data_IF_899347981096
#
_entry.id   IF_899347981096
#
_cell.length_a   1.000
_cell.length_b   1.000
_cell.length_c   1.000
_cell.angle_alpha   90.00
_cell.angle_beta   90.00
_cell.angle_gamma   90.00
#
_symmetry.space_group_name_H-M   'P 1'
#
loop_
_entity.id
_entity.type
_entity.pdbx_description
1 polymer ?
#
# COMPACT_ATOMS: atom_id res chain seq x y z
N UNK A 1 10.86 -11.79 -20.50
CA UNK A 1 9.88 -12.07 -20.62
C UNK A 1 8.43 -10.97 -20.02
N UNK A 2 7.20 -10.85 -20.56
CA UNK A 2 6.30 -10.00 -20.08
C UNK A 2 5.75 -10.56 -18.67
N UNK A 3 5.52 -9.65 -18.13
CA UNK A 3 4.88 -9.56 -16.40
C UNK A 3 3.35 -9.64 -17.07
N UNK A 4 2.23 -10.21 -16.63
CA UNK A 4 0.89 -10.23 -16.62
C UNK A 4 0.47 -9.23 -15.56
N UNK A 5 -0.64 -8.42 -16.09
CA UNK A 5 -1.63 -7.43 -15.33
C UNK A 5 -2.70 -7.75 -15.49
N UNK A 6 -3.68 -7.68 -14.20
CA UNK A 6 -5.05 -7.74 -14.41
C UNK A 6 -5.70 -7.18 -13.05
N UNK A 7 -6.44 -7.37 -13.45
CA UNK A 7 -7.64 -6.19 -11.97
C UNK A 7 -8.48 -7.50 -11.55
N UNK A 8 -9.04 -7.35 -10.32
CA UNK A 8 -9.93 -8.45 -9.86
C UNK A 8 -10.64 -7.30 -9.14
N UNK A 9 -11.74 -8.11 -8.25
CA UNK A 9 -12.51 -7.61 -7.42
C UNK A 9 -12.53 -8.60 -6.29
N UNK A 10 -12.07 -7.84 -4.69
CA UNK A 10 -12.05 -8.82 -3.96
C UNK A 10 -13.99 -9.18 -3.48
N UNK A 11 -13.97 -10.52 -3.04
CA UNK A 11 -15.18 -10.68 -2.43
C UNK A 11 -15.72 -9.76 -1.30
N UNK A 12 -17.16 -9.25 -0.95
CA UNK A 12 -17.24 -8.78 -0.26
C UNK A 12 -17.79 -9.07 1.20
N UNK A 13 -16.93 -10.05 1.35
CA UNK A 13 -17.23 -11.09 2.49
C UNK A 13 -15.47 -10.38 3.66
N UNK A 14 -15.13 -9.79 3.56
CA UNK A 14 -14.01 -9.35 4.38
C UNK A 14 -14.20 -9.62 5.85
N UNK A 15 -14.84 -9.40 6.22
CA UNK A 15 -15.00 -9.32 8.18
C UNK A 15 -16.12 -10.86 8.19
N UNK A 16 -16.15 -12.12 7.61
CA UNK A 16 -16.81 -12.63 7.58
C UNK A 16 -18.40 -12.61 7.28
N UNK A 17 -18.92 -11.47 6.69
CA UNK A 17 -20.04 -11.28 6.14
C UNK A 17 -20.98 -10.39 7.71
N UNK A 18 -20.11 -10.18 8.31
CA UNK A 18 -20.86 -9.59 9.84
C UNK A 18 -21.00 -8.76 9.75
N UNK A 19 -21.23 -7.76 9.03
CA UNK A 19 -21.24 -6.54 8.87
C UNK A 19 -19.93 -5.46 9.20
N UNK A 20 -20.27 -4.48 9.54
CA UNK A 20 -18.62 -3.55 9.39
C UNK A 20 -17.69 -3.99 10.03
N UNK A 21 -16.25 -4.27 10.56
CA UNK A 21 -15.30 -4.63 11.14
C UNK A 21 -14.22 -3.48 10.77
N UNK A 22 -13.29 -3.64 11.88
CA UNK A 22 -11.99 -2.94 12.06
C UNK A 22 -10.67 -3.79 11.36
N UNK A 23 -10.09 -3.92 10.52
CA UNK A 23 -8.92 -4.03 10.15
C UNK A 23 -7.85 -3.73 11.03
N UNK A 24 -6.92 -4.51 11.62
CA UNK A 24 -5.74 -4.07 12.67
C UNK A 24 -4.72 -4.41 11.75
N UNK A 25 -4.39 -5.67 10.59
CA UNK A 25 -2.93 -5.54 10.33
C UNK A 25 -3.39 -6.46 8.53
N UNK A 26 -2.69 -6.73 7.77
CA UNK A 26 -3.01 -7.41 6.52
C UNK A 26 -1.83 -7.48 5.46
N UNK A 27 -2.19 -8.88 5.40
CA UNK A 27 -0.89 -8.99 3.97
C UNK A 27 -1.43 -9.80 3.21
N UNK A 28 -1.04 -9.52 1.64
CA UNK A 28 -1.19 -10.20 0.46
C UNK A 28 0.04 -10.82 -0.35
N UNK A 29 -0.60 -12.21 -0.84
CA UNK A 29 0.30 -12.99 -1.87
C UNK A 29 -0.72 -13.64 -2.49
N UNK A 30 0.47 -14.67 -2.97
CA UNK A 30 0.29 -15.69 -4.02
C UNK A 30 0.24 -16.85 -3.52
N UNK A 31 -0.70 -17.80 -3.82
CA UNK A 31 -0.62 -19.20 -3.70
C UNK A 31 -0.78 -20.03 -4.63
N UNK A 32 -0.45 -21.35 -4.71
CA UNK A 32 -0.89 -22.39 -5.84
C UNK A 32 -2.04 -23.18 -4.86
N UNK A 33 -2.80 -23.95 -5.77
CA UNK A 33 -3.61 -24.79 -5.57
C UNK A 33 -3.91 -25.46 -4.49
N UNK A 34 -2.60 -26.12 -4.17
CA UNK A 34 -2.18 -26.74 -2.65
C UNK A 34 -1.91 -26.37 -1.63
N UNK A 35 -2.01 -24.43 -1.97
CA UNK A 35 -1.89 -24.00 -0.55
C UNK A 35 -0.70 -22.99 -0.57
N UNK A 36 0.44 -23.72 -0.85
CA UNK A 36 2.10 -23.10 -0.76
C UNK A 36 1.68 -22.14 -1.26
N UNK A 37 2.82 -21.07 -0.76
CA UNK A 37 3.05 -19.78 -1.05
C UNK A 37 4.12 -19.96 -2.17
N UNK A 38 3.42 -18.95 -3.71
CA UNK A 38 3.91 -18.57 -4.51
C UNK A 38 5.40 -17.63 -4.50
N UNK A 39 6.28 -18.19 -4.74
CA UNK A 39 7.39 -17.15 -4.55
C UNK A 39 8.87 -17.15 -5.53
N UNK A 40 9.64 -16.06 -5.67
CA UNK A 40 10.70 -16.45 -6.21
C UNK A 40 11.18 -17.82 -6.63
N UNK A 41 11.47 -18.77 -5.11
CA UNK A 41 11.96 -19.85 -5.27
C UNK A 41 11.01 -20.87 -6.25
N UNK A 42 9.76 -20.41 -5.96
CA UNK A 42 8.92 -21.52 -7.23
C UNK A 42 8.72 -20.94 -8.17
N UNK A 43 9.37 -19.68 -8.71
CA UNK A 43 9.62 -19.36 -10.40
C UNK A 43 8.34 -18.54 -10.80
N UNK A 44 7.88 -17.97 -9.36
CA UNK A 44 6.73 -16.69 -9.58
C UNK A 44 6.95 -15.55 -8.59
N UNK A 45 7.43 -14.56 -9.58
CA UNK A 45 7.62 -13.26 -8.69
C UNK A 45 6.55 -12.23 -8.79
N UNK A 46 6.07 -11.54 -7.82
CA UNK A 46 5.16 -10.58 -7.32
C UNK A 46 5.49 -9.47 -7.62
N UNK A 47 5.69 -8.73 -8.80
CA UNK A 47 6.15 -7.62 -9.28
C UNK A 47 5.26 -6.32 -7.95
N UNK A 48 3.91 -6.38 -8.11
CA UNK A 48 2.98 -5.48 -7.41
C UNK A 48 1.72 -6.22 -7.27
N UNK A 49 1.16 -6.54 -6.35
CA UNK A 49 -0.32 -6.46 -6.00
C UNK A 49 -0.79 -5.26 -4.84
N UNK A 50 -1.60 -3.92 -5.75
CA UNK A 50 -2.50 -2.79 -5.05
C UNK A 50 -3.71 -3.15 -4.60
N UNK A 51 -3.93 -3.18 -3.79
CA UNK A 51 -5.68 -3.20 -3.06
C UNK A 51 -6.11 -1.55 -2.76
N UNK A 52 -6.97 -1.23 -3.58
CA UNK A 52 -8.37 0.15 -3.37
C UNK A 52 -9.31 -0.47 -2.88
N UNK A 53 -9.61 0.12 -1.58
CA UNK A 53 -10.90 0.65 -1.13
C UNK A 53 -11.80 1.39 -2.50
N UNK A 54 -12.52 0.88 -3.10
CA UNK A 54 -13.33 1.79 -3.95
C UNK A 54 -14.19 2.66 -3.78
N UNK A 55 -15.18 2.03 -2.31
CA UNK A 55 -15.98 3.13 -1.86
C UNK A 55 -15.68 4.39 -0.93
N UNK A 56 -14.30 4.37 -0.69
CA UNK A 56 -13.65 5.38 0.15
C UNK A 56 -13.34 6.46 -0.85
N UNK A 57 -13.73 7.47 -0.62
CA UNK A 57 -12.58 8.68 -1.97
C UNK A 57 -11.70 8.98 -1.14
N UNK A 58 -10.74 8.87 -1.90
CA UNK A 58 -9.35 9.53 -1.06
C UNK A 58 -9.72 10.87 -0.98
N UNK A 59 -9.05 11.11 0.30
CA UNK A 59 -8.73 13.23 0.34
C UNK A 59 -6.91 12.88 0.21
N UNK A 60 -6.97 14.02 0.10
CA UNK A 60 -5.21 14.74 -0.26
C UNK A 60 -5.11 14.95 1.39
N UNK A 61 -4.22 13.78 1.65
CA UNK A 61 -3.93 13.99 3.08
C UNK A 61 -2.11 14.95 3.21
N UNK A 62 -1.58 14.92 1.89
CA UNK A 62 -0.42 15.41 1.87
C UNK A 62 -0.46 16.35 0.81
N UNK A 63 -0.09 17.85 0.81
CA UNK A 63 0.51 18.96 -0.50
C UNK A 63 1.51 17.96 -0.90
N UNK A 64 1.53 18.64 -2.26
CA UNK A 64 2.46 18.29 -2.87
C UNK A 64 3.88 19.14 -2.57
N UNK A 65 5.24 18.70 -2.34
CA UNK A 65 6.56 18.94 -2.44
C UNK A 65 6.03 20.72 -2.74
N UNK A 66 6.61 21.82 -1.80
CA UNK A 66 6.71 23.15 -2.31
C UNK A 66 5.81 23.86 -2.58
N UNK A 67 4.49 22.89 -2.57
CA UNK A 67 2.75 23.87 -3.18
C UNK A 67 2.24 23.26 -2.15
N UNK A 68 1.57 24.21 -1.35
CA UNK A 68 0.58 23.71 -0.30
C UNK A 68 -0.62 23.20 -0.85
N UNK A 69 -1.13 24.04 -1.84
CA UNK A 69 -2.52 23.93 -2.31
C UNK A 69 -2.75 22.56 -3.58
N UNK A 70 -1.37 21.98 -4.11
CA UNK A 70 -1.83 20.85 -5.11
C UNK A 70 -1.43 19.95 -4.20
N UNK A 71 -2.54 18.91 -4.14
CA UNK A 71 -2.40 17.73 -3.80
C UNK A 71 -1.08 16.52 -4.11
N UNK A 72 -0.69 15.90 -3.64
CA UNK A 72 0.45 14.66 -3.73
C UNK A 72 -0.24 14.08 -4.90
N UNK A 73 0.28 13.64 -5.77
CA UNK A 73 -0.23 12.46 -6.49
C UNK A 73 -0.29 10.93 -6.10
N UNK A 74 -1.01 10.40 -5.89
CA UNK A 74 -1.08 9.01 -5.08
C UNK A 74 -1.43 7.93 -6.58
N UNK A 75 -0.83 7.21 -6.36
CA UNK A 75 -0.75 5.89 -7.55
C UNK A 75 -1.57 5.23 -6.60
N UNK A 76 -2.60 4.84 -5.62
CA UNK A 76 -3.53 4.03 -5.57
C UNK A 76 -4.91 4.68 -5.84
N UNK A 77 -5.07 6.10 -6.07
CA UNK A 77 -6.11 6.74 -6.83
C UNK A 77 -6.20 6.66 -8.06
N UNK A 78 -5.28 5.89 -8.72
CA UNK A 78 -5.62 5.96 -10.19
C UNK A 78 -6.56 4.31 -10.37
N UNK A 79 -6.47 3.40 -9.10
CA UNK A 79 -7.48 2.52 -9.22
C UNK A 79 -8.81 3.11 -8.53
N UNK A 80 -8.80 4.51 -8.35
CA UNK A 80 -10.39 4.90 -7.92
C UNK A 80 -10.90 5.16 -6.23
N UNK A 81 -9.78 4.96 -5.80
CA UNK A 81 -9.97 5.07 -3.91
C UNK A 81 -9.35 5.36 -3.08
N UNK A 82 -9.17 4.77 -1.92
CA UNK A 82 -8.05 4.72 -0.59
C UNK A 82 -7.45 3.58 -0.81
N UNK A 83 -5.91 3.70 -0.86
CA UNK A 83 -5.41 2.67 -1.02
C UNK A 83 -5.21 1.73 0.92
N UNK A 84 -5.49 0.13 0.82
CA UNK A 84 -5.80 -0.55 1.45
C UNK A 84 -4.43 -1.54 1.00
N UNK A 85 -4.28 -2.56 1.74
CA UNK A 85 -3.33 -3.86 1.82
C UNK A 85 -2.80 -3.90 0.47
N UNK A 86 -1.70 -4.04 0.42
CA UNK A 86 -0.26 -4.17 -1.18
C UNK A 86 0.64 -5.07 -0.42
N UNK A 87 1.66 -5.06 -1.34
CA UNK A 87 2.93 -6.06 -1.81
C UNK A 87 3.19 -5.34 -3.03
N UNK A 88 4.88 -5.61 -3.37
CA UNK A 88 5.21 -5.36 -4.25
C UNK A 88 7.05 -6.28 -3.75
N UNK A 89 8.08 -5.83 -4.77
CA UNK A 89 8.71 -6.56 -4.42
C UNK A 89 9.84 -6.56 -3.07
N UNK A 90 9.66 -5.15 -2.90
CA UNK A 90 10.31 -5.45 -1.25
C UNK A 90 9.94 -5.12 -0.26
N UNK A 91 8.55 -5.69 -0.39
CA UNK A 91 7.60 -5.99 0.87
C UNK A 91 6.95 -7.47 0.96
N UNK A 92 7.87 -8.61 0.66
CA UNK A 92 6.84 -9.58 0.64
C UNK A 92 6.65 -11.02 1.90
N UNK A 93 7.02 -9.68 2.78
CA UNK A 93 7.42 -10.60 4.30
C UNK A 93 6.62 -9.74 5.36
N UNK A 94 6.32 -8.20 5.02
CA UNK A 94 6.20 -7.24 5.87
C UNK A 94 4.15 -7.10 5.38
N UNK A 95 3.16 -7.66 6.12
CA UNK A 95 2.07 -6.86 6.02
C UNK A 95 1.80 -5.01 6.21
N UNK A 96 0.37 -4.86 5.66
CA UNK A 96 0.38 -3.24 5.95
C UNK A 96 -0.40 -3.44 7.73
N UNK A 97 -0.01 -2.57 8.53
CA UNK A 97 -0.61 -2.62 9.81
C UNK A 97 -1.09 -1.36 10.19
N UNK A 98 -2.61 -1.09 10.60
CA UNK A 98 -3.04 0.01 11.18
C UNK A 98 -2.84 0.28 12.62
N UNK A 99 -2.91 -0.45 13.14
CA UNK A 99 -2.79 -0.16 14.43
C UNK A 99 -1.33 -0.04 15.43
N UNK A 100 -1.55 0.83 16.27
CA UNK A 100 0.12 1.29 16.89
C UNK A 100 0.78 -0.20 17.19
N UNK A 101 2.09 -0.70 17.14
CA UNK A 101 2.86 -1.49 17.36
C UNK A 101 2.56 -1.85 19.04
N UNK A 102 2.94 -0.73 19.43
CA UNK A 102 3.30 -0.60 21.18
C UNK A 102 1.59 0.15 21.83
N UNK A 103 0.75 -0.33 21.13
CA UNK A 103 -0.64 -0.75 21.95
C UNK A 103 -1.11 0.90 22.81
N UNK A 104 -0.31 1.88 22.08
CA UNK A 104 -0.55 3.56 22.75
C UNK A 104 -2.08 4.07 21.81
N UNK A 105 -2.38 3.95 20.92
CA UNK A 105 -2.82 4.07 19.67
C UNK A 105 -4.03 2.61 19.42
N UNK A 106 -5.34 3.29 19.77
CA UNK A 106 -6.54 2.43 19.35
C UNK A 106 -6.88 2.67 18.32
N UNK A 107 -6.64 1.99 16.93
CA UNK A 107 -7.17 2.09 16.10
C UNK A 107 -7.07 1.54 14.73
N UNK A 108 -7.41 1.38 13.62
CA UNK A 108 -7.73 0.56 12.67
C UNK A 108 -8.23 0.75 11.58
N UNK A 109 -8.32 0.03 10.20
CA UNK A 109 -8.77 0.30 9.16
C UNK A 109 -10.49 -0.05 8.90
N UNK A 110 -11.58 1.40 9.09
CA UNK A 110 -12.77 0.77 9.22
C UNK A 110 -12.93 0.14 7.53
N UNK A 111 -13.73 -0.94 7.65
CA UNK A 111 -14.52 -1.31 6.92
C UNK A 111 -16.03 -1.62 6.85
N UNK A 112 -16.83 -0.68 6.13
CA UNK A 112 -18.38 -0.86 6.27
C UNK A 112 -18.70 -1.98 5.76
N UNK A 113 -20.29 -2.49 5.90
CA UNK A 113 -20.99 -3.22 5.20
C UNK A 113 -21.22 -3.39 3.70
N UNK A 114 -20.89 -2.02 3.01
CA UNK A 114 -21.30 -1.60 1.37
C UNK A 114 -19.75 -1.66 0.93
N UNK A 115 -18.65 -1.40 1.90
CA UNK A 115 -17.54 -1.43 0.86
C UNK A 115 -16.98 -2.08 0.11
N UNK A 116 -16.34 -1.75 -0.97
CA UNK A 116 -15.88 -2.91 -2.27
C UNK A 116 -14.18 -2.43 -2.27
N UNK A 117 -13.73 -3.84 -2.49
CA UNK A 117 -11.95 -3.45 -2.75
C UNK A 117 -11.62 -3.91 -4.66
N UNK A 118 -11.31 -3.25 -4.98
CA UNK A 118 -10.59 -3.71 -6.59
C UNK A 118 -9.36 -3.57 -5.80
N UNK A 119 -8.47 -4.88 -6.57
CA UNK A 119 -7.18 -5.58 -6.86
C UNK A 119 -6.80 -5.12 -8.43
N UNK A 120 -5.20 -4.67 -7.95
CA UNK A 120 -4.56 -4.69 -9.40
C UNK A 120 -3.44 -5.67 -8.80
N UNK A 121 -3.25 -6.50 -9.83
CA UNK A 121 -1.65 -7.21 -10.08
C UNK A 121 -0.84 -7.31 -11.01
N UNK A 122 0.73 -7.23 -10.63
CA UNK A 122 1.12 -7.78 -11.82
C UNK A 122 2.31 -8.76 -10.97
N UNK A 123 2.39 -10.04 -11.87
CA UNK A 123 2.85 -10.96 -11.56
C UNK A 123 4.34 -11.60 -13.08
N UNK A 124 4.98 -12.33 -12.27
CA UNK A 124 5.90 -12.69 -13.40
C UNK A 124 6.14 -14.51 -13.26
N UNK A 125 5.92 -15.09 -14.38
CA UNK A 125 6.08 -16.51 -14.28
C UNK A 125 7.89 -16.59 -15.15
N UNK A 126 8.45 -16.93 -14.12
CA UNK A 126 9.51 -17.81 -14.85
C UNK A 126 9.84 -19.40 -15.28
N UNK A 127 8.57 -20.17 -15.36
CA UNK A 127 8.85 -21.26 -15.16
C UNK A 127 8.58 -21.46 -16.68
N UNK A 128 8.70 -22.51 -17.44
CA UNK A 128 8.00 -22.92 -18.82
C UNK A 128 6.85 -23.01 -18.71
N UNK A 129 6.26 -23.53 -17.91
CA UNK A 129 4.76 -23.95 -18.22
C UNK A 129 3.21 -22.70 -17.57
N UNK A 130 2.73 -22.45 -18.19
CA UNK A 130 1.88 -21.86 -17.40
C UNK A 130 1.16 -22.76 -15.82
N UNK A 131 1.08 -21.54 -14.45
CA UNK A 131 0.90 -22.14 -13.59
C UNK A 131 -0.30 -21.40 -13.13
N UNK A 132 -1.28 -22.25 -12.14
CA UNK A 132 -2.81 -21.92 -11.75
C UNK A 132 -2.05 -21.29 -10.46
N UNK A 133 -2.50 -19.86 -10.63
CA UNK A 133 -2.02 -19.54 -8.79
C UNK A 133 -3.20 -18.35 -8.02
N UNK A 134 -3.54 -18.06 -7.45
CA UNK A 134 -4.61 -17.47 -6.66
C UNK A 134 -3.91 -16.40 -5.74
N UNK A 135 -4.79 -15.11 -5.75
CA UNK A 135 -4.29 -14.44 -4.20
C UNK A 135 -4.97 -14.01 -3.59
N UNK A 136 -4.13 -14.23 -2.76
CA UNK A 136 -4.88 -14.65 -1.08
C UNK A 136 -4.83 -13.17 -0.38
N UNK A 137 -5.67 -12.99 0.78
CA UNK A 137 -5.41 -11.75 1.86
C UNK A 137 -5.66 -12.51 3.07
N UNK A 138 -4.90 -12.11 4.39
CA UNK A 138 -4.50 -12.40 5.36
C UNK A 138 -4.80 -11.05 6.03
N UNK A 139 -6.37 -11.25 6.82
CA UNK A 139 -6.52 -9.69 7.58
C UNK A 139 -6.63 -10.34 9.24
N UNK A 140 -5.67 -9.37 10.16
CA UNK A 140 -6.48 -9.42 11.71
C UNK A 140 -7.63 -8.61 11.70
N UNK A 141 -8.13 -8.77 12.18
CA UNK A 141 -9.51 -7.85 12.16
C UNK A 141 -10.72 -8.04 13.41
N UNK A 142 -11.47 -7.21 14.04
CA UNK A 142 -12.18 -7.42 14.83
C UNK A 142 -13.54 -6.68 14.27
N UNK A 143 -14.84 -7.43 14.93
CA UNK A 143 -16.11 -6.99 14.98
C UNK A 143 -16.07 -5.37 14.78
N UNK A 144 -17.18 -4.73 13.97
CA UNK A 144 -17.98 -3.19 14.84
C UNK A 144 -16.44 -2.83 14.02
N UNK A 145 -16.93 -1.50 14.08
CA UNK A 145 -15.94 -0.28 14.26
C UNK A 145 -15.39 0.43 15.43
N UNK A 146 -14.11 0.25 15.38
CA UNK A 146 -13.68 0.69 16.78
C UNK A 146 -11.99 1.31 16.58
N UNK A 147 -12.11 2.36 17.53
CA UNK A 147 -10.63 3.03 17.33
C UNK A 147 -10.92 4.06 16.41
N UNK A 148 -9.97 5.08 16.40
CA UNK A 148 -9.90 6.08 14.92
C UNK A 148 -9.54 4.89 13.40
N UNK A 149 -10.55 5.40 12.80
CA UNK A 149 -9.94 5.20 10.97
C UNK A 149 -8.56 5.77 10.83
N UNK A 150 -8.09 4.52 10.33
CA UNK A 150 -6.85 4.90 9.54
C UNK A 150 -6.77 5.33 7.95
N UNK A 151 -5.90 6.45 8.06
CA UNK A 151 -6.02 7.18 6.49
C UNK A 151 -4.48 6.77 5.96
N UNK A 152 -4.68 6.34 4.51
CA UNK A 152 -3.94 5.81 3.86
C UNK A 152 -3.33 7.26 3.06
N UNK A 153 -1.70 7.10 2.56
CA UNK A 153 -1.36 8.53 2.10
C UNK A 153 -0.13 8.00 1.20
N UNK A 154 -0.18 8.16 -0.01
CA UNK A 154 1.00 7.65 -0.83
C UNK A 154 1.70 8.92 -1.64
N UNK A 155 2.62 8.91 -1.77
CA UNK A 155 3.42 10.36 -2.11
C UNK A 155 5.10 9.35 -2.99
N UNK A 156 5.47 10.77 -4.06
CA UNK A 156 6.66 10.18 -4.61
C UNK A 156 7.28 11.35 -4.40
N UNK A 157 8.99 10.43 -4.32
CA UNK A 157 10.01 11.64 -4.09
C UNK A 157 10.33 12.36 -5.57
N UNK A 158 9.80 12.75 -6.57
CA UNK A 158 9.40 13.46 -7.63
C UNK A 158 8.60 14.38 -7.43
N UNK A 159 8.28 15.19 -6.14
CA UNK A 159 6.98 15.97 -6.08
C UNK A 159 5.99 16.12 -6.85
N UNK A 160 5.21 15.01 -7.06
CA UNK A 160 4.16 15.29 -7.53
C UNK A 160 4.34 14.89 -9.16
N UNK A 161 5.50 14.94 -9.72
CA UNK A 161 6.03 14.27 -11.41
C UNK A 161 5.82 12.69 -11.47
N UNK A 162 6.15 12.45 -12.27
CA UNK A 162 6.63 10.82 -12.64
C UNK A 162 6.96 10.32 -11.49
N UNK A 163 6.26 8.93 -11.31
CA UNK A 163 6.96 8.36 -9.88
C UNK A 163 8.46 7.84 -10.24
N UNK A 164 8.80 7.66 -11.60
CA UNK A 164 9.94 7.56 -11.95
C UNK A 164 11.04 8.28 -11.24
N UNK A 165 12.08 8.11 -11.05
CA UNK A 165 13.57 8.33 -10.40
C UNK A 165 14.58 8.61 -11.86
N UNK A 166 14.76 9.21 -12.03
CA UNK A 166 15.90 9.01 -13.81
C UNK A 166 16.92 8.47 -12.68
N UNK A 167 17.99 7.59 -13.08
CA UNK A 167 19.25 7.27 -12.09
C UNK A 167 20.16 7.50 -13.01
N UNK A 168 21.34 7.91 -11.91
CA UNK A 168 22.68 8.03 -13.43
C UNK A 168 23.07 6.69 -13.84
N UNK A 169 23.90 7.53 -14.88
CA UNK A 169 24.25 6.24 -15.90
C UNK A 169 25.83 5.75 -15.47
N UNK A 170 26.20 6.93 -14.46
CA UNK A 170 27.99 6.96 -14.18
C UNK A 170 28.19 6.76 -13.13
N UNK A 171 27.51 6.28 -11.44
CA UNK A 171 27.41 6.19 -10.59
C UNK A 171 26.53 6.38 -10.02
N UNK A 172 26.79 5.98 -8.21
CA UNK A 172 25.76 6.36 -7.54
C UNK A 172 25.08 7.58 -7.50
N UNK A 173 23.61 7.96 -7.01
CA UNK A 173 23.16 9.60 -7.11
C UNK A 173 22.09 9.16 -6.00
N UNK A 174 21.88 10.37 -5.33
CA UNK A 174 21.25 10.44 -4.08
C UNK A 174 20.29 11.70 -4.73
N UNK A 175 18.68 11.49 -4.45
CA UNK A 175 17.48 12.17 -4.95
C UNK A 175 16.91 12.15 -3.67
N UNK A 176 16.51 13.66 -3.55
CA UNK A 176 15.74 13.82 -2.09
C UNK A 176 15.08 14.69 -2.65
N UNK A 177 13.67 14.18 -2.21
CA UNK A 177 12.56 15.11 -2.45
C UNK A 177 12.34 16.69 -1.85
N UNK A 178 11.49 17.49 -2.04
CA UNK A 178 11.18 18.68 -1.47
C UNK A 178 10.22 18.24 0.25
N UNK A 179 9.95 19.14 0.77
CA UNK A 179 9.04 18.58 2.45
C UNK A 179 7.53 18.12 1.73
N UNK A 180 6.62 17.38 2.19
CA UNK A 180 5.28 17.05 2.05
C UNK A 180 5.31 18.00 3.41
N UNK A 181 3.57 18.40 3.38
CA UNK A 181 3.04 19.04 4.70
C UNK A 181 1.90 18.18 4.76
N UNK A 182 1.53 17.83 6.00
CA UNK A 182 0.21 16.65 5.91
C UNK A 182 -0.70 18.16 6.03
N UNK A 183 -2.48 18.00 5.51
CA UNK A 183 -2.91 18.71 5.39
C UNK A 183 -4.32 18.60 6.73
N UNK A 184 -3.83 17.55 7.65
CA UNK A 184 -4.43 17.66 8.76
C UNK A 184 -3.69 17.06 10.04
N UNK A 185 -4.04 17.57 11.00
CA UNK A 185 -3.14 16.86 12.33
C UNK A 185 -3.59 15.25 12.48
N UNK A 186 -2.47 14.44 12.79
CA UNK A 186 -2.75 13.27 12.91
C UNK A 186 -1.39 12.61 13.57
N UNK A 187 -1.10 10.93 13.61
CA UNK A 187 -0.53 10.38 14.24
C UNK A 187 0.11 9.57 13.03
N UNK A 188 1.32 9.34 12.40
CA UNK A 188 2.19 8.37 11.62
C UNK A 188 1.93 6.99 12.41
N UNK A 189 1.46 5.86 11.95
CA UNK A 189 1.35 4.93 12.26
C UNK A 189 2.54 4.36 11.96
N UNK A 190 2.87 4.22 10.72
CA UNK A 190 3.77 3.62 10.13
C UNK A 190 4.04 4.15 8.76
N UNK A 191 5.10 3.90 7.89
CA UNK A 191 5.61 4.62 6.94
C UNK A 191 6.31 3.44 6.36
N UNK A 192 6.55 2.93 4.43
CA UNK A 192 7.09 2.42 3.64
C UNK A 192 7.38 2.64 2.85
N UNK A 193 8.64 2.30 2.65
CA UNK A 193 9.07 2.92 0.66
C UNK A 193 9.07 1.55 -0.06
N UNK A 194 8.83 1.98 -1.36
CA UNK A 194 8.48 1.20 -2.85
C UNK A 194 9.59 0.99 -3.56
N UNK A 195 10.49 0.26 -3.89
CA UNK A 195 11.81 0.81 -4.76
C UNK A 195 12.02 -0.18 -5.60
N UNK A 196 11.97 -0.34 -6.81
CA UNK A 196 12.70 -1.18 -7.98
C UNK A 196 13.89 -1.15 -8.42
N UNK A 197 14.21 -2.81 -8.24
CA UNK A 197 15.88 -2.80 -9.16
C UNK A 197 16.82 -2.46 -8.98
N UNK A 198 17.57 -1.44 -9.69
CA UNK A 198 19.10 -1.31 -9.08
C UNK A 198 19.11 0.24 -7.59
N UNK A 199 17.81 0.39 -6.59
CA UNK A 199 17.93 1.24 -5.74
C UNK A 199 18.25 0.59 -4.33
N UNK A 200 19.48 1.25 -3.76
CA UNK A 200 19.91 0.12 -2.85
C UNK A 200 19.81 0.71 -1.42
N UNK A 201 18.86 1.51 -1.26
CA UNK A 201 18.37 2.36 -0.24
C UNK A 201 17.43 3.17 0.06
N UNK A 202 16.23 3.50 0.92
CA UNK A 202 15.14 4.55 0.99
C UNK A 202 15.56 4.69 2.68
N UNK A 203 15.91 6.42 3.40
CA UNK A 203 15.86 6.77 4.07
C UNK A 203 14.73 7.97 3.92
N UNK A 204 13.80 7.54 5.18
CA UNK A 204 12.44 8.42 5.62
C UNK A 204 12.94 9.08 6.60
N UNK A 205 12.85 10.60 6.56
CA UNK A 205 13.21 11.45 7.82
C UNK A 205 11.58 11.96 8.28
N UNK A 206 11.46 11.31 9.20
CA UNK A 206 9.71 12.12 9.70
C UNK A 206 10.86 13.17 11.09
N UNK A 207 10.01 14.46 11.04
CA UNK A 207 10.00 14.99 12.17
C UNK A 207 8.91 14.06 13.36
N UNK A 208 9.45 13.96 14.28
CA UNK A 208 8.85 13.46 15.54
C UNK A 208 7.41 14.61 16.29
N UNK A 209 7.12 15.41 16.02
CA UNK A 209 6.01 15.98 16.28
C UNK A 209 4.84 17.03 15.29
N UNK A 210 3.55 16.09 14.58
CA UNK A 210 2.98 16.88 13.83
C UNK A 210 2.23 18.01 15.15
N UNK A 211 2.65 19.11 15.63
CA UNK A 211 2.01 19.43 16.53
C UNK A 211 1.88 21.13 15.29
N UNK A 212 0.26 21.17 15.41
CA UNK A 212 -0.74 22.14 14.85
C UNK A 212 0.03 23.57 14.43
N UNK A 213 0.39 24.01 13.25
CA UNK A 213 0.46 24.70 13.00
C UNK A 213 -0.39 25.88 12.78
N UNK A 214 -0.35 26.77 13.96
CA UNK A 214 -1.35 28.35 13.87
C UNK A 214 -0.93 29.00 12.77
#
# INVERSE_FOLDING_TARGET
MMGQSFFYSMPRTLCNSQGPCTILAGRVGVVFADGKEANPSTGIYIHHILTSDSTKKQKPWLSNCGNSNTPALNIAGLLGGTAFVGTGEDSAERGTVYTSEDGTRNSGYHVGAQDTFTGWAQLVNYNKEAKKIYVFYDLEWIPGIVGDDVKTATFTATCGGSPMIKLSTTGPTNTTSGKFHFLEDGNILGARGHLHGMIFSFLSVTHNRLTGFQ
#
